data_IF_739696190756
#
_entry.id   IF_739696190756
#
_cell.length_a   1.000
_cell.length_b   1.000
_cell.length_c   1.000
_cell.angle_alpha   90.00
_cell.angle_beta   90.00
_cell.angle_gamma   90.00
#
_symmetry.space_group_name_H-M   'P 1'
#
loop_
_entity.id
_entity.type
_entity.pdbx_description
1 polymer ?
#
# COMPACT_ATOMS: atom_id res chain seq x y z
N UNK A 1 5.87 16.99 -19.03
CA UNK A 1 3.98 16.70 -19.31
C UNK A 1 4.18 17.01 -20.72
N UNK A 2 4.02 16.10 -21.96
CA UNK A 2 3.11 16.85 -22.98
C UNK A 2 1.94 17.11 -23.27
N UNK A 3 1.26 18.00 -23.68
CA UNK A 3 0.15 18.71 -23.72
C UNK A 3 -0.87 17.81 -24.75
N UNK A 4 -1.59 17.27 -24.23
CA UNK A 4 -2.47 15.91 -25.13
C UNK A 4 -3.19 16.84 -25.91
N UNK A 5 -2.88 16.17 -27.55
CA UNK A 5 -3.68 16.93 -28.57
C UNK A 5 -5.14 16.95 -28.27
N UNK A 6 -5.48 17.85 -29.19
CA UNK A 6 -7.12 17.86 -29.05
C UNK A 6 -7.75 16.61 -30.15
N UNK A 7 -8.93 16.31 -29.09
CA UNK A 7 -9.52 14.96 -29.79
C UNK A 7 -8.70 13.60 -29.76
N UNK A 8 -8.16 13.45 -28.70
CA UNK A 8 -7.32 12.16 -28.40
C UNK A 8 -8.14 11.57 -27.35
N UNK A 9 -8.53 10.39 -27.29
CA UNK A 9 -9.36 9.40 -26.11
C UNK A 9 -8.51 8.37 -26.07
N UNK A 10 -8.20 7.97 -24.65
CA UNK A 10 -7.38 6.71 -24.38
C UNK A 10 -8.42 5.52 -24.46
N UNK A 11 -8.69 4.57 -24.90
CA UNK A 11 -9.23 3.35 -24.76
C UNK A 11 -9.21 2.65 -23.53
N UNK A 12 -8.11 2.67 -22.70
CA UNK A 12 -8.09 2.11 -21.23
C UNK A 12 -8.01 2.80 -20.04
N UNK A 13 -8.68 4.42 -20.44
CA UNK A 13 -9.28 5.50 -19.32
C UNK A 13 -9.68 4.84 -18.35
N UNK A 14 -10.95 3.95 -18.65
CA UNK A 14 -12.14 3.96 -16.92
C UNK A 14 -10.96 2.81 -16.34
N UNK A 15 -9.98 2.01 -16.95
CA UNK A 15 -8.84 0.83 -16.06
C UNK A 15 -7.93 1.48 -15.24
N UNK A 16 -7.51 3.29 -16.00
CA UNK A 16 -6.36 3.70 -15.34
C UNK A 16 -6.98 4.41 -14.02
N UNK A 17 -8.49 4.93 -14.57
CA UNK A 17 -8.94 5.60 -13.12
C UNK A 17 -8.96 4.76 -12.14
N UNK A 18 -9.64 3.45 -12.65
CA UNK A 18 -10.04 1.98 -11.40
C UNK A 18 -8.67 1.74 -10.32
N UNK A 19 -7.77 1.78 -11.23
CA UNK A 19 -6.41 1.31 -11.26
C UNK A 19 -5.94 3.06 -9.75
N UNK A 20 -5.59 3.48 -10.22
CA UNK A 20 -5.34 4.88 -9.41
C UNK A 20 -6.69 4.87 -8.06
N UNK A 21 -7.57 4.37 -7.87
CA UNK A 21 -8.74 4.71 -7.16
C UNK A 21 -8.44 3.30 -6.09
N UNK A 22 -7.93 2.44 -6.65
CA UNK A 22 -7.58 0.29 -5.89
C UNK A 22 -6.21 1.34 -5.52
N UNK A 23 -4.61 1.85 -5.77
CA UNK A 23 -3.88 2.24 -5.27
C UNK A 23 -4.00 3.46 -3.97
N UNK A 24 -5.02 3.98 -4.18
CA UNK A 24 -5.15 4.76 -3.24
C UNK A 24 -5.78 4.48 -1.69
N UNK A 25 -6.84 3.52 -2.12
CA UNK A 25 -7.30 2.18 -1.21
C UNK A 25 -6.05 1.75 -0.44
N UNK A 26 -5.27 0.99 -0.92
CA UNK A 26 -4.31 0.50 -0.47
C UNK A 26 -3.32 0.60 0.34
N UNK A 27 -3.05 2.45 -0.33
CA UNK A 27 -2.65 3.45 0.18
C UNK A 27 -2.75 3.33 2.19
N UNK A 28 -4.30 3.86 1.44
CA UNK A 28 -5.31 3.83 3.17
C UNK A 28 -5.72 2.58 4.09
N UNK A 29 -5.13 1.60 3.21
CA UNK A 29 -5.40 0.47 4.25
C UNK A 29 -3.50 0.17 4.96
N UNK A 30 -2.47 0.54 3.95
CA UNK A 30 -1.37 0.40 4.38
C UNK A 30 -0.96 1.15 6.08
N UNK A 31 -2.08 2.49 6.09
CA UNK A 31 -1.28 3.35 6.76
C UNK A 31 -2.20 2.88 8.11
N UNK A 32 -3.82 2.69 8.15
CA UNK A 32 -4.24 1.58 8.95
C UNK A 32 -3.24 0.62 9.67
N UNK A 33 -2.84 -0.05 8.92
CA UNK A 33 -2.37 -1.72 9.32
C UNK A 33 -0.81 -0.96 10.26
N UNK A 34 -0.18 0.40 9.53
CA UNK A 34 0.80 0.65 10.36
C UNK A 34 0.39 1.30 12.26
N UNK A 35 -0.73 1.90 11.47
CA UNK A 35 -1.38 2.68 13.05
C UNK A 35 -1.64 1.18 14.22
N UNK A 36 -2.29 0.23 13.29
CA UNK A 36 -2.66 -1.26 14.09
C UNK A 36 -1.57 -1.55 14.85
N UNK A 37 -0.31 -2.02 14.02
CA UNK A 37 1.07 -2.56 14.53
C UNK A 37 1.31 -1.43 15.46
N UNK A 38 1.40 -0.51 15.56
CA UNK A 38 2.22 0.30 16.63
C UNK A 38 1.47 0.23 17.61
N UNK A 39 -0.05 0.46 17.73
CA UNK A 39 -0.79 0.03 18.82
C UNK A 39 -0.48 -1.21 19.18
N UNK A 40 -0.46 -2.49 18.75
CA UNK A 40 -0.37 -3.49 19.22
C UNK A 40 1.10 -3.90 19.70
N UNK A 41 2.25 -3.43 19.24
CA UNK A 41 3.60 -3.26 19.75
C UNK A 41 3.53 -3.01 20.77
N UNK A 42 2.86 -1.93 21.49
CA UNK A 42 3.01 -0.90 22.71
C UNK A 42 2.42 -1.95 23.58
N UNK A 43 0.90 -2.78 23.01
CA UNK A 43 0.01 -3.70 23.84
C UNK A 43 1.17 -4.83 23.97
N UNK A 44 1.80 -5.61 23.44
CA UNK A 44 2.94 -6.39 23.64
C UNK A 44 3.92 -5.84 24.72
N UNK A 45 4.33 -4.85 24.28
CA UNK A 45 5.29 -4.46 25.53
C UNK A 45 4.63 -4.36 26.80
N UNK A 46 3.61 -4.04 26.78
CA UNK A 46 3.02 -3.53 28.58
C UNK A 46 2.48 -5.25 29.03
N UNK A 47 2.71 -5.98 28.44
CA UNK A 47 2.55 -7.49 28.61
C UNK A 47 4.13 -7.87 29.38
N UNK A 48 4.86 -7.79 28.33
CA UNK A 48 6.20 -7.79 28.86
C UNK A 48 6.63 -7.65 30.10
N UNK A 49 6.07 -6.02 30.10
CA UNK A 49 6.93 -5.47 31.42
C UNK A 49 6.66 -6.09 32.70
N UNK A 50 4.76 -6.35 32.30
CA UNK A 50 4.23 -6.51 33.75
C UNK A 50 4.72 -8.23 33.85
N UNK A 51 5.11 -9.19 33.05
CA UNK A 51 5.73 -10.15 33.35
C UNK A 51 6.64 -10.05 33.78
N UNK A 52 7.69 -9.30 33.34
CA UNK A 52 9.12 -8.72 33.78
C UNK A 52 9.14 -8.18 35.53
N UNK A 53 7.59 -7.74 36.00
CA UNK A 53 7.56 -7.23 37.30
C UNK A 53 7.21 -8.31 38.04
N UNK A 54 6.29 -8.95 37.41
CA UNK A 54 5.42 -9.92 38.27
C UNK A 54 6.93 -11.08 38.68
N UNK A 55 7.85 -11.60 37.71
CA UNK A 55 8.83 -12.79 37.78
C UNK A 55 9.93 -12.14 38.95
N UNK A 56 9.94 -10.58 38.77
CA UNK A 56 10.85 -10.16 40.01
C UNK A 56 10.07 -10.23 41.57
N UNK A 57 9.02 -9.31 41.18
CA UNK A 57 8.62 -9.79 42.66
C UNK A 57 8.41 -10.95 43.37
N UNK A 58 8.33 -11.93 42.40
CA UNK A 58 8.37 -13.71 43.06
C UNK A 58 9.68 -13.96 43.34
N UNK A 59 10.76 -13.62 42.18
CA UNK A 59 12.07 -13.93 42.76
C UNK A 59 12.71 -12.88 44.16
N UNK A 60 12.18 -12.07 44.54
CA UNK A 60 12.37 -10.98 45.57
C UNK A 60 11.66 -11.59 47.00
N UNK A 61 10.27 -12.15 46.73
CA UNK A 61 10.02 -12.88 47.70
C UNK A 61 10.84 -14.19 48.19
N UNK A 62 11.19 -15.35 47.04
CA UNK A 62 11.63 -16.41 47.51
C UNK A 62 13.07 -16.02 48.28
N UNK A 63 13.75 -14.85 48.27
CA UNK A 63 15.05 -14.04 48.33
C UNK A 63 15.01 -13.74 50.04
N UNK A 64 14.17 -13.56 50.47
CA UNK A 64 13.50 -13.50 52.11
C UNK A 64 13.33 -14.04 52.75
N UNK A 65 13.78 -15.55 52.57
CA UNK A 65 13.34 -16.75 53.52
C UNK A 65 11.87 -16.72 54.39
N UNK A 66 11.06 -15.80 53.77
CA UNK A 66 9.62 -16.43 54.75
C UNK A 66 8.98 -17.18 53.95
N UNK A 67 8.57 -17.93 54.92
CA UNK A 67 7.56 -19.26 54.37
C UNK A 67 6.01 -18.98 53.99
N UNK A 68 7.01 -18.67 52.45
CA UNK A 68 5.37 -18.62 51.30
C UNK A 68 4.48 -19.33 51.70
N UNK A 69 3.04 -18.85 52.26
CA UNK A 69 1.87 -19.66 52.07
C UNK A 69 2.20 -19.99 50.86
N UNK A 70 1.61 -21.60 50.45
CA UNK A 70 1.55 -22.53 49.30
C UNK A 70 0.10 -21.47 48.55
N UNK A 71 -0.89 -21.33 48.82
CA UNK A 71 -2.30 -20.42 48.43
C UNK A 71 -1.50 -19.29 47.46
N UNK A 72 -0.57 -18.64 48.95
CA UNK A 72 -0.09 -17.12 48.04
C UNK A 72 0.92 -17.28 46.57
N UNK A 73 1.81 -19.04 46.74
CA UNK A 73 2.70 -19.57 45.86
C UNK A 73 1.71 -19.37 44.36
N UNK A 74 0.47 -20.45 44.79
CA UNK A 74 -0.23 -20.64 43.79
C UNK A 74 -1.25 -19.45 42.80
N UNK A 75 -1.32 -18.29 43.26
CA UNK A 75 -2.12 -17.47 43.35
C UNK A 75 -1.19 -16.79 42.33
N UNK A 76 0.70 -16.81 42.89
CA UNK A 76 1.22 -16.15 41.92
C UNK A 76 1.66 -16.99 40.49
N UNK A 77 1.62 -18.00 40.75
CA UNK A 77 1.91 -18.96 39.59
C UNK A 77 0.95 -18.48 38.43
N UNK A 78 -0.65 -18.89 38.78
CA UNK A 78 -1.86 -18.22 38.21
C UNK A 78 -1.76 -17.39 37.26
N UNK A 79 -1.02 -16.39 38.05
CA UNK A 79 -1.15 -14.67 37.43
C UNK A 79 0.16 -14.77 36.36
N UNK A 80 1.17 -15.50 36.78
CA UNK A 80 2.20 -15.74 35.73
C UNK A 80 1.85 -16.55 34.37
N UNK A 81 1.26 -17.54 34.74
CA UNK A 81 0.63 -17.99 33.16
C UNK A 81 -0.43 -17.84 32.24
N UNK A 82 -1.29 -16.82 33.62
CA UNK A 82 -2.03 -15.53 32.31
C UNK A 82 -1.38 -14.65 31.91
N UNK A 83 -0.74 -14.10 32.64
CA UNK A 83 0.39 -12.77 31.70
C UNK A 83 0.99 -13.70 30.31
N UNK A 84 1.48 -14.95 30.92
CA UNK A 84 2.06 -15.77 29.55
C UNK A 84 1.40 -15.89 28.35
N UNK A 85 0.26 -16.27 28.80
CA UNK A 85 -0.69 -16.26 27.42
C UNK A 85 -1.34 -15.33 27.13
N UNK A 86 -1.58 -14.17 27.85
CA UNK A 86 -1.83 -13.09 27.06
C UNK A 86 -0.81 -12.38 26.49
N UNK A 87 0.09 -12.65 26.27
CA UNK A 87 1.68 -12.09 26.14
C UNK A 87 1.45 -12.91 24.33
N UNK A 88 1.65 -14.24 24.67
CA UNK A 88 1.61 -14.96 23.66
C UNK A 88 0.65 -14.96 22.40
N UNK A 89 -0.83 -14.56 22.74
CA UNK A 89 -2.23 -13.91 22.39
C UNK A 89 -1.62 -12.70 21.42
N UNK A 90 -1.29 -11.63 22.44
CA UNK A 90 -0.75 -10.57 21.84
C UNK A 90 0.06 -10.54 20.60
N UNK A 91 1.37 -11.46 20.78
CA UNK A 91 2.30 -11.57 19.64
C UNK A 91 1.62 -12.34 18.96
N UNK A 92 0.84 -13.29 18.27
CA UNK A 92 0.09 -13.97 17.30
C UNK A 92 -0.70 -12.85 16.36
N UNK A 93 -1.41 -12.16 17.49
CA UNK A 93 -2.23 -11.22 16.60
C UNK A 93 -1.17 -9.95 16.21
N UNK A 94 -0.27 -9.69 16.38
CA UNK A 94 0.79 -8.79 15.78
C UNK A 94 1.64 -9.56 14.78
N UNK A 95 2.20 -10.78 14.66
CA UNK A 95 2.29 -10.80 13.25
C UNK A 95 1.14 -11.45 12.30
N UNK A 96 0.74 -11.75 12.57
CA UNK A 96 -1.04 -11.55 11.81
C UNK A 96 -1.36 -10.34 11.22
N UNK A 97 -0.93 -8.98 11.79
CA UNK A 97 -1.24 -8.04 11.09
C UNK A 97 0.22 -7.70 10.69
N UNK A 98 1.30 -7.74 11.26
CA UNK A 98 2.71 -7.88 10.03
C UNK A 98 2.17 -8.46 9.06
N UNK A 99 1.71 -9.87 8.66
CA UNK A 99 1.90 -10.88 7.25
C UNK A 99 0.81 -9.59 6.30
N UNK A 100 0.01 -9.23 7.43
CA UNK A 100 -1.40 -8.71 6.48
C UNK A 100 -0.94 -7.12 6.03
N UNK A 101 0.28 -6.80 6.39
CA UNK A 101 1.16 -5.47 6.17
C UNK A 101 1.63 -5.82 5.11
N UNK A 102 2.46 -6.91 4.87
CA UNK A 102 3.68 -7.33 4.01
C UNK A 102 2.65 -7.58 2.93
N UNK A 103 1.39 -8.53 2.80
CA UNK A 103 0.47 -9.00 1.64
C UNK A 103 0.08 -7.67 1.16
N UNK A 104 -0.19 -6.57 1.79
CA UNK A 104 -0.69 -5.20 1.15
C UNK A 104 0.37 -4.84 0.28
N UNK A 105 1.65 -4.57 0.75
CA UNK A 105 2.89 -3.93 0.26
C UNK A 105 3.11 -4.38 -0.67
N UNK A 106 3.05 -6.05 -1.07
CA UNK A 106 3.13 -6.75 -2.33
C UNK A 106 1.86 -6.46 -3.27
N UNK A 107 0.50 -5.89 -2.76
CA UNK A 107 -0.35 -6.10 -3.45
C UNK A 107 -0.47 -4.73 -4.08
N UNK A 108 -0.01 -3.87 -3.61
CA UNK A 108 0.30 -2.24 -3.87
C UNK A 108 1.32 -2.21 -4.74
N UNK A 109 2.73 -3.24 -4.80
CA UNK A 109 3.61 -3.09 -5.63
C UNK A 109 3.13 -3.86 -6.79
N UNK A 110 2.19 -4.46 -6.97
CA UNK A 110 2.12 -5.08 -8.33
C UNK A 110 1.40 -4.31 -8.99
N UNK A 111 0.01 -3.63 -8.47
CA UNK A 111 -0.97 -2.65 -8.93
C UNK A 111 -0.15 -1.22 -9.59
N UNK A 112 1.27 -0.92 -8.54
CA UNK A 112 2.08 -0.03 -9.21
C UNK A 112 2.39 -0.33 -10.59
N UNK A 113 3.13 -1.18 -10.97
CA UNK A 113 3.49 -1.89 -11.53
C UNK A 113 2.88 -1.85 -13.14
N UNK A 114 1.71 -2.27 -12.67
CA UNK A 114 0.41 -2.43 -13.55
C UNK A 114 -0.18 -1.23 -13.92
N UNK A 115 -0.74 0.11 -13.15
CA UNK A 115 -0.95 1.53 -13.27
C UNK A 115 0.45 2.44 -14.28
N UNK A 116 1.59 1.77 -13.67
CA UNK A 116 2.30 2.26 -14.34
C UNK A 116 3.06 1.97 -16.00
N UNK A 117 2.59 0.77 -16.28
CA UNK A 117 2.34 0.30 -17.76
C UNK A 117 0.95 0.59 -18.44
N UNK A 118 0.25 0.87 -17.87
CA UNK A 118 -1.21 1.91 -18.49
C UNK A 118 -0.29 3.45 -18.76
N UNK A 119 -0.08 3.58 -18.40
CA UNK A 119 0.97 5.00 -18.61
C UNK A 119 2.03 4.89 -19.50
N UNK A 120 2.56 3.84 -19.59
CA UNK A 120 3.71 3.96 -20.81
C UNK A 120 2.99 3.74 -21.64
N UNK A 121 1.82 2.86 -21.77
CA UNK A 121 0.84 2.56 -22.75
C UNK A 121 0.04 3.65 -23.87
N UNK A 122 -0.51 4.45 -22.83
CA UNK A 122 -1.28 5.33 -22.73
C UNK A 122 0.03 6.59 -23.52
N UNK A 123 0.87 6.83 -23.16
CA UNK A 123 1.59 7.71 -23.88
C UNK A 123 2.83 7.09 -25.23
N UNK A 124 2.23 5.85 -25.65
CA UNK A 124 2.31 5.00 -26.99
C UNK A 124 1.19 5.46 -27.73
N UNK A 125 0.47 4.99 -27.46
CA UNK A 125 -0.96 5.99 -28.30
C UNK A 125 -0.49 7.17 -28.54
N UNK A 126 -0.30 7.90 -26.94
CA UNK A 126 -0.28 9.45 -28.00
C UNK A 126 0.23 9.96 -28.44
N UNK A 127 1.71 8.98 -28.58
CA UNK A 127 2.86 9.43 -30.00
C UNK A 127 2.25 8.48 -31.10
N UNK A 128 1.74 7.67 -31.35
CA UNK A 128 0.93 7.16 -32.50
C UNK A 128 -0.30 7.75 -33.00
N UNK A 129 -0.87 8.35 -32.31
CA UNK A 129 -2.23 9.49 -32.36
C UNK A 129 -1.71 10.85 -33.22
N UNK A 130 -0.69 11.43 -31.77
CA UNK A 130 0.12 12.33 -33.06
C UNK A 130 0.70 12.53 -34.27
N UNK A 131 1.48 11.40 -34.56
CA UNK A 131 1.47 10.86 -36.14
C UNK A 131 0.97 11.04 -36.94
N UNK A 132 -0.21 10.13 -36.51
CA UNK A 132 -1.44 9.92 -37.90
C UNK A 132 -1.78 11.43 -38.03
N UNK A 133 -1.98 12.87 -36.98
CA UNK A 133 -2.54 13.79 -36.99
C UNK A 133 -1.62 14.91 -37.82
N UNK A 134 -0.24 14.52 -37.62
CA UNK A 134 0.75 15.45 -38.82
C UNK A 134 0.89 14.62 -39.84
N UNK A 135 0.50 13.19 -40.05
CA UNK A 135 0.39 13.00 -41.49
C UNK A 135 -0.67 13.36 -42.31
N UNK A 136 -2.15 13.23 -41.56
CA UNK A 136 -3.35 13.85 -42.50
C UNK A 136 -2.71 15.60 -42.39
N UNK A 137 -2.38 16.22 -41.64
CA UNK A 137 -2.61 17.76 -41.90
C UNK A 137 -1.48 17.60 -42.97
N UNK A 138 -0.22 17.06 -42.97
CA UNK A 138 0.75 17.46 -44.46
C UNK A 138 0.22 17.38 -45.83
N UNK A 139 -0.66 15.90 -45.27
CA UNK A 139 -1.48 15.53 -46.89
C UNK A 139 -2.37 16.74 -47.32
N UNK A 140 -3.38 16.93 -45.94
CA UNK A 140 -4.23 18.41 -46.16
C UNK A 140 -3.93 19.58 -47.21
N UNK A 141 -2.38 19.84 -46.26
CA UNK A 141 -1.22 20.82 -46.98
C UNK A 141 -1.18 21.02 -48.15
N UNK A 142 -0.53 19.56 -48.58
CA UNK A 142 -0.16 19.30 -50.05
C UNK A 142 -1.45 19.51 -51.02
N UNK A 143 -2.48 18.63 -50.60
CA UNK A 143 -3.50 19.06 -51.80
C UNK A 143 -4.53 20.60 -51.45
N UNK A 144 -3.90 21.37 -50.62
CA UNK A 144 -4.39 22.50 -50.87
C UNK A 144 -3.66 23.19 -51.76
N UNK A 145 -2.30 23.34 -51.62
CA UNK A 145 -1.11 23.69 -52.32
C UNK A 145 -1.22 23.40 -53.80
N UNK A 146 -1.59 22.23 -54.24
CA UNK A 146 -1.95 21.77 -55.74
C UNK A 146 -2.85 22.74 -56.26
N UNK A 147 -4.20 22.61 -55.09
CA UNK A 147 -5.12 23.38 -55.87
C UNK A 147 -5.57 24.34 -55.61
N UNK A 148 -4.44 25.09 -55.51
CA UNK A 148 -3.80 26.37 -55.43
C UNK A 148 -2.94 26.81 -56.79
N UNK A 149 -2.51 25.52 -56.86
CA UNK A 149 -1.54 25.94 -58.71
C UNK A 149 -2.27 25.98 -59.74
N UNK A 150 -3.38 24.49 -59.43
CA UNK A 150 -4.46 25.12 -60.54
C UNK A 150 -5.58 25.97 -60.59
N UNK A 151 -5.94 26.18 -59.41
CA UNK A 151 -6.91 27.29 -59.99
C UNK A 151 -6.20 28.99 -60.31
N UNK A 152 -4.57 29.04 -60.10
CA UNK A 152 -3.57 30.21 -60.49
C UNK A 152 -3.53 29.86 -62.61
N UNK A 153 -3.17 28.90 -62.67
CA UNK A 153 -3.07 27.78 -64.05
C UNK A 153 -4.55 28.62 -64.73
N UNK A 154 -5.45 28.01 -64.09
CA UNK A 154 -6.87 28.29 -65.44
C UNK A 154 -7.39 29.76 -65.05
N UNK A 155 -6.64 31.19 -64.56
CA UNK A 155 -6.75 32.25 -64.93
C UNK A 155 -5.74 32.44 -65.80
#
# INVERSE_FOLDING_TARGET
>A
MQREPRGFQYGLEPLRRKSDWELQELRQTLARLNTEIAAQTQTVQQYEDRLSVATKDIARQQGKSQIIHIDKQFIAHTYIAHQMQLLALARKALTQLETNRDQTIQNLHRLQKFADGLEEHREEEVKDYTQVLEKVSIAEADDAWLRGIHWKAAQ
#
